data_IF_427141758620
#
_entry.id   IF_427141758620
#
_cell.length_a   1.000
_cell.length_b   1.000
_cell.length_c   1.000
_cell.angle_alpha   90.00
_cell.angle_beta   90.00
_cell.angle_gamma   90.00
#
_symmetry.space_group_name_H-M   'P 1'
#
loop_
_entity.id
_entity.type
_entity.pdbx_description
1 polymer ?
#
# COMPACT_ATOMS: atom_id res chain seq x y z
N UNK A 1 -19.98 3.03 44.60
CA UNK A 1 -19.99 3.40 43.10
C UNK A 1 -21.87 3.02 42.36
N UNK A 2 -22.23 4.09 42.16
CA UNK A 2 -23.54 3.71 41.61
C UNK A 2 -23.90 2.96 39.96
N UNK A 3 -24.58 2.02 40.22
CA UNK A 3 -24.60 1.51 38.73
C UNK A 3 -24.43 2.34 37.53
N UNK A 4 -25.01 3.18 37.42
CA UNK A 4 -24.78 4.79 36.41
C UNK A 4 -23.93 5.07 35.74
N UNK A 5 -22.70 4.59 36.81
CA UNK A 5 -21.18 5.39 36.24
C UNK A 5 -21.02 4.12 35.55
N UNK A 6 -21.08 3.27 36.21
CA UNK A 6 -20.51 1.78 35.54
C UNK A 6 -21.10 1.84 34.09
N UNK A 7 -22.69 1.57 33.86
CA UNK A 7 -23.03 1.75 32.37
C UNK A 7 -22.24 2.87 31.27
N UNK A 8 -22.14 4.30 31.80
CA UNK A 8 -21.51 5.52 31.31
C UNK A 8 -20.22 4.98 30.96
N UNK A 9 -18.83 4.68 31.53
CA UNK A 9 -18.09 4.13 31.60
C UNK A 9 -18.11 2.84 30.34
N UNK A 10 -19.09 1.84 30.33
CA UNK A 10 -19.06 1.06 29.05
C UNK A 10 -19.17 1.34 27.77
N UNK A 11 -20.00 2.41 27.77
CA UNK A 11 -20.85 2.53 26.43
C UNK A 11 -20.02 3.62 26.08
N UNK A 12 -18.62 4.63 26.91
CA UNK A 12 -17.90 5.37 26.15
C UNK A 12 -16.47 4.18 25.93
N UNK A 13 -16.46 3.12 26.35
CA UNK A 13 -15.51 2.07 25.94
C UNK A 13 -15.42 1.57 24.55
N UNK A 14 -17.25 1.56 24.42
CA UNK A 14 -17.56 1.03 23.04
C UNK A 14 -17.65 1.66 22.16
N UNK A 15 -17.92 3.70 22.53
CA UNK A 15 -18.03 4.39 21.57
C UNK A 15 -16.31 4.69 20.90
N UNK A 16 -15.17 4.38 21.52
CA UNK A 16 -13.72 5.04 21.42
C UNK A 16 -13.35 3.57 20.84
N UNK A 17 -13.78 2.55 20.07
CA UNK A 17 -13.30 1.31 19.75
C UNK A 17 -13.66 2.01 18.36
N UNK A 18 -14.24 2.52 18.00
CA UNK A 18 -14.70 2.78 16.36
C UNK A 18 -13.71 3.90 15.82
N UNK A 19 -12.80 4.90 16.76
CA UNK A 19 -12.30 5.76 16.03
C UNK A 19 -10.84 5.32 15.26
N UNK A 20 -10.31 4.28 15.66
CA UNK A 20 -9.18 4.10 14.96
C UNK A 20 -9.00 3.64 13.45
N UNK A 21 -10.36 4.54 12.63
CA UNK A 21 -9.68 4.20 11.30
C UNK A 21 -8.68 4.99 10.43
N UNK A 22 -7.22 4.99 10.56
CA UNK A 22 -6.41 5.50 9.77
C UNK A 22 -6.49 5.95 8.37
N UNK A 23 -6.59 6.94 7.50
CA UNK A 23 -6.37 7.09 6.35
C UNK A 23 -4.79 6.58 5.84
N UNK A 24 -5.00 5.75 4.90
CA UNK A 24 -4.26 5.15 3.64
C UNK A 24 -3.59 5.81 2.68
N UNK A 25 -2.49 6.40 3.16
CA UNK A 25 -1.68 7.05 1.78
C UNK A 25 -0.89 6.19 1.32
N UNK A 26 -0.87 6.25 -0.30
CA UNK A 26 -0.32 5.21 -1.38
C UNK A 26 0.86 6.15 -1.83
N UNK A 27 2.03 5.50 -2.02
CA UNK A 27 3.25 5.77 -3.16
C UNK A 27 3.09 4.94 -4.00
N UNK A 28 2.39 4.92 -5.17
CA UNK A 28 2.57 3.61 -6.20
C UNK A 28 4.11 4.36 -7.26
N UNK A 29 4.41 3.39 -8.10
CA UNK A 29 5.36 3.61 -9.08
C UNK A 29 5.49 2.56 -10.06
N UNK A 30 5.02 3.31 -11.36
CA UNK A 30 5.16 1.60 -12.20
C UNK A 30 6.58 0.54 -12.57
N UNK A 31 7.45 1.60 -11.84
CA UNK A 31 9.13 0.04 -11.77
C UNK A 31 9.17 0.23 -10.30
N UNK A 32 8.63 0.35 -9.57
CA UNK A 32 8.85 0.65 -8.18
C UNK A 32 8.16 -0.24 -7.28
N UNK A 33 8.34 -1.34 -6.42
CA UNK A 33 7.17 -2.09 -5.44
C UNK A 33 6.54 -0.89 -4.56
N UNK A 34 5.03 -0.61 -4.94
CA UNK A 34 4.37 0.31 -4.03
C UNK A 34 4.33 -0.05 -2.40
N UNK A 35 4.21 1.31 -2.11
CA UNK A 35 4.46 1.46 -0.85
C UNK A 35 3.06 2.47 -0.31
N UNK A 36 2.60 2.08 0.93
CA UNK A 36 1.70 2.69 1.54
C UNK A 36 2.26 2.88 2.72
N UNK A 37 1.47 4.31 3.53
CA UNK A 37 1.88 4.44 4.91
C UNK A 37 0.81 5.02 5.55
N UNK A 38 0.78 4.51 6.76
CA UNK A 38 -0.69 5.03 7.86
C UNK A 38 -0.54 6.20 8.52
N UNK A 39 1.04 6.76 8.85
CA UNK A 39 0.65 7.72 9.54
C UNK A 39 0.70 8.99 8.78
N UNK A 40 -0.14 9.44 7.89
CA UNK A 40 0.17 10.50 6.80
C UNK A 40 1.01 10.42 6.31
N UNK A 41 1.87 9.41 5.58
CA UNK A 41 3.06 9.79 4.29
C UNK A 41 4.57 9.66 5.65
N UNK A 42 4.54 9.73 6.27
CA UNK A 42 5.77 9.57 7.15
C UNK A 42 6.57 8.35 7.16
N UNK A 43 6.29 7.05 7.37
CA UNK A 43 6.76 5.93 7.12
C UNK A 43 5.83 5.10 5.91
N UNK A 44 6.55 4.63 5.21
CA UNK A 44 6.71 4.11 4.13
C UNK A 44 6.42 2.37 4.12
N UNK A 45 5.67 1.46 4.16
CA UNK A 45 6.09 0.43 4.56
C UNK A 45 5.56 -0.68 2.83
N UNK A 46 6.73 -1.15 2.37
CA UNK A 46 6.35 -2.26 1.13
C UNK A 46 4.99 -2.97 1.07
N UNK A 47 4.31 -2.95 0.22
CA UNK A 47 3.11 -4.16 0.07
C UNK A 47 3.00 -5.17 0.26
N UNK A 48 4.21 -5.45 -0.80
CA UNK A 48 3.99 -7.10 -0.81
C UNK A 48 4.39 -8.08 0.39
N UNK A 49 5.77 -7.17 1.67
CA UNK A 49 6.02 -8.41 2.91
C UNK A 49 4.62 -7.63 4.18
N UNK A 50 3.92 -6.59 3.22
CA UNK A 50 2.77 -6.14 4.91
C UNK A 50 1.16 -6.14 3.64
N UNK A 51 1.35 -6.98 2.86
CA UNK A 51 -0.21 -7.01 2.15
C UNK A 51 -1.31 -7.54 3.70
N UNK A 52 -1.23 -8.98 4.27
CA UNK A 52 -2.10 -9.04 5.36
C UNK A 52 -2.17 -7.98 6.28
N UNK A 53 -1.24 -7.28 6.50
CA UNK A 53 -1.21 -5.84 7.26
C UNK A 53 -2.53 -5.24 6.89
N UNK A 54 -2.38 -4.75 5.72
CA UNK A 54 -3.38 -4.06 4.81
C UNK A 54 -4.83 -4.49 4.66
N UNK A 55 -5.05 -6.39 4.12
CA UNK A 55 -6.10 -7.02 4.61
C UNK A 55 -7.03 -6.76 5.83
N UNK A 56 -6.34 -6.84 7.17
CA UNK A 56 -6.73 -6.67 8.28
C UNK A 56 -7.13 -5.31 8.28
N UNK A 57 -6.29 -4.14 8.64
CA UNK A 57 -6.92 -3.16 8.04
C UNK A 57 -8.37 -2.77 7.50
N UNK A 58 -8.53 -3.70 6.22
CA UNK A 58 -9.48 -3.28 4.92
C UNK A 58 -10.70 -4.43 5.15
N UNK A 59 -10.96 -4.97 6.06
CA UNK A 59 -11.39 -6.17 6.19
C UNK A 59 -13.01 -6.12 6.21
N UNK A 60 -13.29 -4.61 6.86
CA UNK A 60 -14.72 -4.17 7.21
C UNK A 60 -15.46 -3.65 5.71
N UNK A 61 -14.18 -3.74 4.46
CA UNK A 61 -14.79 -3.30 2.57
C UNK A 61 -14.85 -4.57 2.31
N UNK A 62 -15.40 -5.35 1.64
CA UNK A 62 -15.42 -6.45 1.09
C UNK A 62 -14.97 -5.80 -0.31
N UNK A 63 -15.23 -4.85 -0.68
CA UNK A 63 -14.96 -4.09 -1.68
C UNK A 63 -13.58 -3.64 -2.33
N UNK A 64 -12.72 -3.39 -1.29
CA UNK A 64 -11.60 -3.16 -1.26
C UNK A 64 -10.67 -4.51 -0.98
N UNK A 65 -11.18 -5.55 -0.14
CA UNK A 65 -10.84 -6.61 -0.21
C UNK A 65 -10.29 -7.60 -2.05
N UNK A 66 -11.50 -7.28 -2.57
CA UNK A 66 -11.80 -7.76 -4.00
C UNK A 66 -10.81 -7.23 -4.98
N UNK A 67 -10.44 -5.45 -4.93
CA UNK A 67 -9.45 -4.97 -5.60
C UNK A 67 -7.94 -5.22 -5.15
N UNK A 68 -7.47 -5.80 -4.05
CA UNK A 68 -6.29 -5.55 -3.58
C UNK A 68 -6.22 -7.32 -3.99
N UNK A 69 -7.18 -8.18 -3.70
CA UNK A 69 -6.56 -9.45 -4.60
C UNK A 69 -6.61 -9.76 -5.86
N UNK A 70 -7.20 -8.22 -6.62
CA UNK A 70 -7.12 -8.04 -8.29
C UNK A 70 -5.58 -7.70 -9.02
N UNK A 71 -5.03 -7.06 -7.59
CA UNK A 71 -3.94 -6.30 -7.08
C UNK A 71 -2.76 -7.45 -7.21
N UNK A 72 -3.02 -8.43 -6.31
CA UNK A 72 -2.27 -9.02 -6.47
C UNK A 72 -1.93 -10.34 -7.65
N UNK A 73 -3.33 -10.19 -7.95
CA UNK A 73 -2.86 -11.25 -9.28
C UNK A 73 -2.57 -10.90 -10.43
N UNK A 74 -3.08 -9.91 -11.01
CA UNK A 74 -2.48 -8.95 -12.11
C UNK A 74 -0.80 -8.65 -11.31
N UNK A 75 -0.16 -8.29 -10.62
CA UNK A 75 0.87 -8.06 -9.92
C UNK A 75 1.86 -9.54 -10.55
N UNK A 76 1.46 -10.70 -10.05
CA UNK A 76 2.28 -11.83 -10.09
C UNK A 76 2.49 -12.33 -11.20
N UNK A 77 0.88 -11.76 -12.22
CA UNK A 77 0.64 -12.09 -13.63
C UNK A 77 1.96 -11.31 -14.58
N UNK A 78 1.94 -10.25 -14.15
CA UNK A 78 2.78 -9.31 -14.81
C UNK A 78 4.40 -9.50 -14.67
N UNK A 79 4.54 -9.74 -13.42
CA UNK A 79 6.13 -9.75 -13.02
C UNK A 79 6.42 -11.50 -13.75
N UNK A 80 5.69 -12.51 -13.93
CA UNK A 80 5.59 -13.51 -14.62
C UNK A 80 6.02 -13.38 -16.05
N UNK A 81 4.97 -12.93 -16.59
CA UNK A 81 5.29 -12.19 -18.09
C UNK A 81 6.40 -11.42 -18.46
N UNK A 82 6.82 -10.34 -17.45
CA UNK A 82 8.19 -9.20 -16.98
C UNK A 82 9.29 -10.30 -17.58
N UNK A 83 9.25 -11.61 -16.58
CA UNK A 83 10.42 -12.25 -16.79
C UNK A 83 10.74 -13.31 -17.94
N UNK A 84 9.47 -13.84 -18.62
CA UNK A 84 9.61 -14.38 -19.73
C UNK A 84 10.07 -13.27 -20.62
N UNK A 85 9.01 -12.30 -20.60
CA UNK A 85 9.67 -11.70 -22.05
C UNK A 85 10.59 -10.88 -21.86
N UNK A 86 11.48 -10.44 -21.14
CA UNK A 86 12.71 -9.86 -20.59
C UNK A 86 13.65 -10.99 -20.85
N UNK A 87 13.73 -12.49 -20.44
CA UNK A 87 14.64 -13.48 -20.74
C UNK A 87 14.34 -13.48 -22.56
N UNK A 88 13.28 -13.73 -22.90
CA UNK A 88 13.76 -13.86 -24.61
C UNK A 88 13.95 -12.65 -25.28
N UNK A 89 14.30 -11.43 -25.00
CA UNK A 89 14.60 -10.34 -25.30
C UNK A 89 16.70 -10.35 -24.91
N UNK A 90 16.59 -10.15 -23.69
CA UNK A 90 18.04 -10.47 -23.28
C UNK A 90 19.00 -11.75 -23.19
N UNK A 91 18.51 -12.92 -23.21
CA UNK A 91 19.31 -14.38 -23.79
C UNK A 91 19.89 -14.15 -25.32
N UNK A 92 19.38 -13.56 -26.20
CA UNK A 92 20.11 -13.39 -27.13
C UNK A 92 20.88 -11.79 -27.57
N UNK A 93 20.57 -10.69 -26.78
CA UNK A 93 21.51 -9.65 -26.69
C UNK A 93 22.64 -10.27 -25.91
N UNK A 94 22.40 -10.99 -24.57
CA UNK A 94 23.95 -11.01 -23.82
C UNK A 94 24.32 -11.97 -24.64
N UNK A 95 24.16 -12.73 -25.35
CA UNK A 95 25.00 -13.87 -26.48
C UNK A 95 25.87 -12.78 -27.29
N UNK A 96 25.01 -12.00 -27.41
CA UNK A 96 25.61 -10.95 -28.52
C UNK A 96 26.81 -10.19 -28.24
N UNK A 97 26.32 -9.63 -27.14
CA UNK A 97 27.37 -8.56 -26.48
C UNK A 97 28.69 -9.51 -25.56
N UNK A 98 28.35 -10.44 -25.57
CA UNK A 98 29.68 -11.99 -25.26
C UNK A 98 30.24 -12.51 -26.10
N UNK A 99 30.40 -11.30 -27.73
CA UNK A 99 31.09 -11.49 -28.28
C UNK A 99 30.61 -13.02 -29.45
N UNK A 100 28.89 -13.13 -29.68
CA UNK A 100 28.49 -13.72 -30.03
C UNK A 100 28.08 -13.09 -31.43
N UNK A 101 28.05 -14.14 -32.42
CA UNK A 101 27.22 -13.76 -33.92
C UNK A 101 26.23 -13.74 -33.74
N UNK A 102 25.25 -12.40 -34.00
CA UNK A 102 24.08 -12.10 -34.05
C UNK A 102 23.20 -13.41 -34.86
N UNK A 103 22.11 -14.21 -35.04
CA UNK A 103 21.77 -15.14 -35.98
C UNK A 103 20.03 -14.31 -36.28
N UNK A 104 20.24 -14.97 -37.32
CA UNK A 104 18.48 -14.56 -37.88
C UNK A 104 17.67 -14.96 -36.85
N UNK A 105 17.59 -15.87 -36.12
CA UNK A 105 16.28 -16.97 -35.29
C UNK A 105 16.00 -15.81 -34.35
N UNK A 106 17.26 -15.12 -33.58
CA UNK A 106 16.79 -14.02 -32.40
C UNK A 106 15.65 -12.93 -32.84
N UNK A 107 15.56 -12.63 -34.11
CA UNK A 107 14.84 -11.74 -34.63
C UNK A 107 13.16 -12.22 -33.93
N UNK A 108 12.94 -13.06 -34.48
CA UNK A 108 11.57 -13.37 -33.82
C UNK A 108 11.41 -13.74 -32.35
N UNK A 109 12.50 -13.76 -31.71
CA UNK A 109 12.52 -13.94 -30.27
C UNK A 109 12.42 -12.95 -29.58
N UNK A 110 13.16 -11.74 -29.93
CA UNK A 110 12.55 -10.24 -29.56
C UNK A 110 11.57 -9.52 -29.98
N UNK A 111 11.53 -10.28 -30.77
CA UNK A 111 9.74 -9.37 -31.24
C UNK A 111 8.83 -9.26 -30.35
N UNK A 112 8.59 -11.33 -29.92
CA UNK A 112 7.62 -11.70 -29.02
C UNK A 112 8.01 -11.57 -27.58
N UNK A 113 8.76 -11.24 -27.30
CA UNK A 113 9.81 -10.75 -26.08
C UNK A 113 9.24 -9.57 -25.81
N UNK A 114 9.99 -8.41 -26.84
CA UNK A 114 8.97 -7.10 -26.62
C UNK A 114 7.40 -7.12 -26.90
N UNK A 115 6.65 -7.77 -27.18
CA UNK A 115 5.34 -7.65 -27.23
C UNK A 115 4.97 -8.19 -25.73
N UNK A 116 5.29 -9.46 -25.07
CA UNK A 116 5.03 -9.65 -24.05
C UNK A 116 5.30 -9.09 -22.90
N UNK A 117 6.55 -8.06 -23.29
CA UNK A 117 6.57 -7.16 -22.15
C UNK A 117 5.97 -5.85 -22.03
N UNK A 118 6.26 -5.64 -23.36
CA UNK A 118 4.14 -4.21 -23.60
C UNK A 118 3.34 -4.79 -23.13
N UNK A 119 2.69 -6.22 -23.20
CA UNK A 119 1.23 -6.90 -22.59
C UNK A 119 1.90 -6.52 -21.19
N UNK A 120 2.75 -7.15 -20.65
CA UNK A 120 3.57 -7.43 -19.42
C UNK A 120 3.02 -5.60 -18.54
N UNK A 121 3.84 -4.44 -18.74
CA UNK A 121 3.23 -3.33 -18.65
C UNK A 121 2.11 -2.99 -18.22
N UNK A 122 1.18 -3.09 -19.34
CA UNK A 122 0.16 -2.62 -19.95
C UNK A 122 -0.57 -3.43 -18.41
N UNK A 123 -0.28 -4.98 -17.93
CA UNK A 123 -1.28 -4.82 -16.94
C UNK A 123 -0.56 -4.91 -15.41
N UNK A 124 0.48 -4.56 -15.23
CA UNK A 124 1.32 -4.01 -14.38
C UNK A 124 0.61 -2.51 -13.83
N UNK A 125 0.49 -1.82 -14.99
CA UNK A 125 -0.09 -0.30 -14.68
C UNK A 125 -1.79 -0.42 -14.47
N UNK A 126 -2.50 -1.68 -15.28
CA UNK A 126 -3.92 -1.80 -14.50
C UNK A 126 -4.09 -2.65 -13.40
N UNK A 127 -3.04 -3.22 -12.52
CA UNK A 127 -2.77 -3.67 -10.99
C UNK A 127 -2.73 -2.30 -10.34
N UNK A 128 -1.75 -1.17 -10.58
CA UNK A 128 -1.66 -0.24 -9.79
C UNK A 128 -3.20 0.28 -9.63
N UNK A 129 -3.99 0.78 -10.59
CA UNK A 129 -4.81 1.27 -10.87
C UNK A 129 -6.23 0.51 -9.50
N UNK A 130 -5.75 -0.85 -9.79
CA UNK A 130 -6.76 -1.52 -8.75
C UNK A 130 -6.50 -1.15 -7.46
N UNK A 131 -5.39 -1.36 -6.93
CA UNK A 131 -4.96 -1.20 -5.66
C UNK A 131 -4.84 0.63 -5.14
N UNK A 132 -4.93 1.91 -5.83
CA UNK A 132 -5.69 2.68 -5.88
C UNK A 132 -6.85 2.43 -5.99
N UNK A 133 -7.90 2.58 -6.50
CA UNK A 133 -9.05 2.39 -6.22
C UNK A 133 -9.85 1.81 -4.95
N UNK A 134 -8.77 0.74 -4.56
CA UNK A 134 -8.69 -0.15 -3.13
C UNK A 134 -8.54 1.00 -1.99
N UNK A 135 -7.69 1.76 -1.94
CA UNK A 135 -7.29 2.36 -1.05
C UNK A 135 -8.21 3.54 -0.95
N UNK A 136 -8.63 4.09 -2.32
CA UNK A 136 -9.84 5.04 -2.50
C UNK A 136 -11.14 4.80 -1.92
N UNK A 137 -11.18 3.50 -1.94
CA UNK A 137 -12.27 2.80 -1.54
C UNK A 137 -12.57 2.71 0.36
N UNK A 138 -11.20 2.53 0.64
CA UNK A 138 -11.19 2.69 1.96
C UNK A 138 -11.22 3.70 2.56
N UNK A 139 -10.73 5.04 2.08
CA UNK A 139 -10.60 6.11 2.39
C UNK A 139 -11.65 6.91 2.52
N UNK A 140 -12.41 6.95 1.31
CA UNK A 140 -13.97 7.29 1.54
C UNK A 140 -14.68 6.72 2.73
N UNK A 141 -14.34 5.35 2.83
CA UNK A 141 -15.64 4.73 4.26
C UNK A 141 -14.86 4.90 5.50
N UNK A 142 -13.53 5.69 5.46
CA UNK A 142 -13.72 6.08 6.68
C UNK A 142 -13.98 7.78 6.63
N UNK A 143 -14.03 8.73 5.85
CA UNK A 143 -14.38 10.05 5.65
C UNK A 143 -16.25 10.49 5.57
N UNK A 144 -16.68 9.14 5.30
CA UNK A 144 -17.49 9.18 6.20
C UNK A 144 -18.40 8.77 7.00
N UNK A 145 -17.44 7.93 8.30
CA UNK A 145 -18.15 7.55 8.97
C UNK A 145 -17.10 8.27 10.11
N UNK A 146 -16.76 9.44 10.24
CA UNK A 146 -16.16 10.46 11.19
C UNK A 146 -14.96 11.18 10.59
N UNK A 147 -14.65 12.94 11.13
CA UNK A 147 -13.62 13.20 12.17
C UNK A 147 -12.14 12.66 11.22
N UNK A 148 -11.01 13.43 10.48
CA UNK A 148 -10.23 13.36 10.02
C UNK A 148 -9.15 13.45 11.23
N UNK A 149 -8.63 12.53 12.13
CA UNK A 149 -7.75 12.44 13.27
C UNK A 149 -6.20 12.40 12.33
N UNK A 150 -5.97 13.96 12.68
CA UNK A 150 -4.52 13.60 12.55
C UNK A 150 -4.32 14.60 13.16
N UNK A 151 -3.72 13.39 14.56
CA UNK A 151 -2.99 14.08 15.91
C UNK A 151 -1.18 14.54 15.62
N UNK A 152 -1.06 15.55 15.62
CA UNK A 152 0.02 15.96 15.37
C UNK A 152 0.54 16.56 16.96
N UNK A 153 1.60 14.96 16.67
CA UNK A 153 2.01 14.79 18.66
C UNK A 153 2.91 15.84 18.28
N UNK A 154 2.66 17.20 18.59
CA UNK A 154 4.34 17.74 19.46
C UNK A 154 4.72 17.43 20.49
N UNK A 155 5.91 16.55 20.87
CA UNK A 155 6.45 16.25 21.47
C UNK A 155 8.03 17.24 21.99
N UNK A 156 7.36 18.32 22.84
CA UNK A 156 7.84 19.17 23.53
C UNK A 156 8.65 18.76 24.87
N UNK A 157 9.86 18.56 24.64
CA UNK A 157 10.36 17.77 26.33
C UNK A 157 11.09 18.95 26.92
N UNK A 158 10.40 19.68 27.64
CA UNK A 158 11.08 20.83 28.71
C UNK A 158 11.33 20.09 29.83
N UNK A 159 12.65 20.21 30.36
CA UNK A 159 13.40 18.99 31.96
C UNK A 159 13.38 20.72 33.09
N UNK A 160 12.25 21.36 33.85
CA UNK A 160 12.59 21.75 34.66
C UNK A 160 12.96 21.03 36.20
N UNK A 161 14.11 21.53 37.09
CA UNK A 161 14.18 20.95 38.17
C UNK A 161 13.60 22.10 39.06
N UNK A 162 12.57 22.79 38.64
CA UNK A 162 11.51 23.17 39.21
C UNK A 162 10.31 22.94 39.09
N UNK A 163 9.16 22.14 40.39
CA UNK A 163 8.13 21.93 40.10
C UNK A 163 6.96 22.41 39.13
N UNK A 164 6.74 21.83 37.99
CA UNK A 164 5.39 21.89 37.16
C UNK A 164 5.36 21.16 35.89
N UNK A 165 3.72 20.49 36.24
CA UNK A 165 2.99 19.53 36.07
C UNK A 165 3.54 18.90 34.21
N UNK A 166 3.59 17.83 34.45
CA UNK A 166 3.51 16.86 32.70
C UNK A 166 2.01 16.58 32.21
N UNK A 167 1.66 18.20 31.67
CA UNK A 167 0.85 17.72 30.64
C UNK A 167 0.64 17.37 29.37
N UNK A 168 0.28 16.42 28.90
CA UNK A 168 -0.70 15.84 27.66
C UNK A 168 -1.00 16.87 26.65
N UNK A 169 -0.91 17.61 26.11
CA UNK A 169 -2.11 18.75 25.43
C UNK A 169 -2.22 18.42 24.57
N UNK A 170 -3.44 18.03 24.22
CA UNK A 170 -4.26 17.57 22.83
C UNK A 170 -4.81 19.19 22.84
N UNK A 171 -4.99 18.88 21.21
CA UNK A 171 -5.54 20.06 20.96
C UNK A 171 -6.36 20.29 20.10
N UNK A 172 -7.95 20.21 20.27
CA UNK A 172 -8.86 19.85 19.34
C UNK A 172 -8.79 20.91 18.27
#
# INVERSE_FOLDING_TARGET
MKSTHIISILVAFVLIQNCYSQRITLHTSMFSEPKYSLDGGVNFKKLENNMNELKVLMRNCNDCLDKLDSYNTKSSTSEIIGIIGGGCIGWPLGGYLGGGKWLDYYTPMILVGSCAVIIGLLVASSAITSLEEAVELYNRTITNNGIEFFPKYNTSYSFPNRGKIIGISISF
#
